data_IF_096763063533
#
_entry.id   IF_096763063533
#
_cell.length_a   1.000
_cell.length_b   1.000
_cell.length_c   1.000
_cell.angle_alpha   90.00
_cell.angle_beta   90.00
_cell.angle_gamma   90.00
#
_symmetry.space_group_name_H-M   'P 1'
#
loop_
_entity.id
_entity.type
_entity.pdbx_description
1 polymer ?
#
# COMPACT_ATOMS: atom_id res chain seq x y z
N UNK A 1 -37.13 11.83 -57.72
CA UNK A 1 -37.52 10.92 -56.98
C UNK A 1 -36.66 10.13 -56.31
N UNK A 2 -35.32 9.66 -56.89
CA UNK A 2 -34.27 8.39 -56.56
C UNK A 2 -33.05 9.73 -56.15
N UNK A 3 -32.80 11.05 -56.32
CA UNK A 3 -31.97 12.04 -55.26
C UNK A 3 -32.26 12.25 -53.92
N UNK A 4 -33.71 12.22 -53.26
CA UNK A 4 -34.49 12.35 -52.14
C UNK A 4 -34.42 11.68 -51.42
N UNK A 5 -34.47 9.85 -52.03
CA UNK A 5 -34.15 8.81 -51.02
C UNK A 5 -32.90 8.59 -50.60
N UNK A 6 -31.54 8.98 -51.72
CA UNK A 6 -30.42 9.31 -51.06
C UNK A 6 -29.94 10.35 -49.92
N UNK A 7 -30.55 11.08 -50.55
CA UNK A 7 -30.56 12.67 -48.96
C UNK A 7 -31.04 11.88 -48.03
N UNK A 8 -32.52 11.30 -47.83
CA UNK A 8 -33.03 11.03 -46.35
C UNK A 8 -32.35 9.84 -45.97
N UNK A 9 -31.85 9.12 -46.68
CA UNK A 9 -30.57 8.20 -46.37
C UNK A 9 -29.26 8.33 -45.87
N UNK A 10 -28.79 9.55 -46.44
CA UNK A 10 -27.53 10.24 -45.25
C UNK A 10 -27.58 10.42 -44.39
N UNK A 11 -28.74 11.64 -44.36
CA UNK A 11 -29.43 12.20 -42.89
C UNK A 11 -29.41 11.10 -42.03
N UNK A 12 -30.15 10.02 -42.40
CA UNK A 12 -30.60 8.85 -41.41
C UNK A 12 -29.24 8.22 -40.42
N UNK A 13 -28.60 8.10 -41.96
CA UNK A 13 -26.94 7.30 -41.77
C UNK A 13 -26.02 8.13 -40.42
N UNK A 14 -26.54 9.30 -40.72
CA UNK A 14 -25.91 10.36 -39.94
C UNK A 14 -26.48 10.49 -38.53
N UNK A 15 -27.82 10.94 -38.28
CA UNK A 15 -28.65 10.38 -36.72
C UNK A 15 -28.11 9.31 -36.76
N UNK A 16 -27.87 8.44 -37.10
CA UNK A 16 -27.69 6.49 -36.36
C UNK A 16 -26.64 7.11 -35.60
N UNK A 17 -25.32 7.42 -36.27
CA UNK A 17 -23.74 7.75 -35.89
C UNK A 17 -24.10 8.66 -34.61
N UNK A 18 -24.63 9.78 -34.74
CA UNK A 18 -24.90 10.56 -33.83
C UNK A 18 -25.40 10.18 -32.42
N UNK A 19 -26.50 9.16 -32.23
CA UNK A 19 -26.95 8.71 -31.37
C UNK A 19 -26.13 7.56 -30.97
N UNK A 20 -25.11 7.13 -31.65
CA UNK A 20 -24.28 6.13 -30.75
C UNK A 20 -23.16 6.67 -30.55
N UNK A 21 -23.07 7.62 -30.15
CA UNK A 21 -22.12 8.27 -29.21
C UNK A 21 -22.28 8.44 -27.70
N UNK A 22 -22.54 7.02 -27.26
CA UNK A 22 -22.69 7.25 -25.44
C UNK A 22 -21.28 7.34 -25.20
N UNK A 23 -21.21 8.32 -24.80
CA UNK A 23 -20.33 9.06 -23.84
C UNK A 23 -20.13 7.45 -22.64
N UNK A 24 -19.46 6.76 -22.47
CA UNK A 24 -18.63 5.84 -21.46
C UNK A 24 -18.36 6.71 -20.57
N UNK A 25 -19.09 7.19 -19.62
CA UNK A 25 -18.49 8.04 -18.18
C UNK A 25 -17.57 6.87 -18.06
N UNK A 26 -16.77 7.01 -18.02
CA UNK A 26 -15.43 6.50 -17.82
C UNK A 26 -15.83 6.65 -16.05
N UNK A 27 -15.99 6.06 -15.89
CA UNK A 27 -16.60 5.54 -13.90
C UNK A 27 -14.30 5.97 -13.36
N UNK A 28 -13.99 6.59 -12.85
CA UNK A 28 -12.89 6.90 -12.34
C UNK A 28 -12.73 6.09 -11.29
N UNK A 29 -11.77 4.51 -11.46
CA UNK A 29 -11.30 4.06 -10.57
C UNK A 29 -11.32 4.16 -8.99
N UNK A 30 -11.19 4.23 -8.33
CA UNK A 30 -11.05 4.78 -6.47
C UNK A 30 -9.80 4.46 -6.59
N UNK A 31 -9.30 5.07 -5.60
CA UNK A 31 -7.55 5.14 -4.96
C UNK A 31 -7.91 4.25 -4.16
N UNK A 32 -6.95 3.12 -3.49
CA UNK A 32 -6.45 2.45 -2.66
C UNK A 32 -5.57 2.87 -1.73
N UNK A 33 -6.10 3.12 -0.32
CA UNK A 33 -4.87 3.19 0.39
C UNK A 33 -5.30 2.56 1.61
N UNK A 34 -4.39 1.70 1.83
CA UNK A 34 -3.76 1.02 3.21
C UNK A 34 -2.94 0.96 4.19
N UNK A 35 -3.61 1.84 5.39
CA UNK A 35 -2.90 1.41 6.45
C UNK A 35 -2.50 0.88 7.48
N UNK A 36 -1.43 0.34 7.88
CA UNK A 36 -0.98 -0.55 8.82
C UNK A 36 -0.50 0.18 9.86
N UNK A 37 -0.78 -0.13 10.80
CA UNK A 37 -0.09 -0.12 12.30
C UNK A 37 0.95 -1.23 12.67
N UNK A 38 1.62 -1.22 13.67
CA UNK A 38 2.43 -2.25 13.71
C UNK A 38 2.71 -2.58 15.66
N UNK A 39 2.49 -3.42 15.73
CA UNK A 39 2.43 -3.80 16.90
C UNK A 39 1.23 -2.94 18.49
N UNK A 40 -0.03 -2.36 17.27
CA UNK A 40 -1.22 -1.73 18.07
C UNK A 40 -1.87 -2.40 19.15
N UNK A 41 -1.78 -2.12 19.86
CA UNK A 41 -2.73 -2.91 20.87
C UNK A 41 -4.27 -2.60 20.69
N UNK A 42 -5.16 -3.35 20.80
CA UNK A 42 -6.29 -3.42 20.44
C UNK A 42 -7.09 -2.17 21.69
N UNK A 43 -7.08 -2.15 22.53
CA UNK A 43 -6.97 -1.01 23.56
C UNK A 43 -6.45 0.44 23.82
N UNK A 44 -5.58 0.74 22.38
CA UNK A 44 -5.05 1.70 22.21
C UNK A 44 -5.62 3.15 21.83
N UNK A 45 -6.66 2.79 21.07
CA UNK A 45 -7.34 3.92 20.76
C UNK A 45 -8.60 4.83 21.35
N UNK A 46 -8.75 5.58 21.06
CA UNK A 46 -9.56 6.49 21.84
C UNK A 46 -10.59 5.95 21.32
N UNK A 47 -11.45 5.95 20.21
CA UNK A 47 -13.24 5.11 20.20
C UNK A 47 -13.07 3.78 20.83
N UNK A 48 -11.87 3.10 21.19
CA UNK A 48 -12.63 1.87 22.29
C UNK A 48 -12.25 2.50 23.58
N UNK A 49 -12.24 3.59 24.20
CA UNK A 49 -12.47 4.35 25.38
C UNK A 49 -10.91 4.45 26.38
N UNK A 50 -9.84 3.97 25.23
CA UNK A 50 -8.55 4.35 25.81
C UNK A 50 -8.47 5.92 26.39
N UNK A 51 -8.36 6.27 28.21
CA UNK A 51 -8.47 7.53 28.66
C UNK A 51 -7.01 7.90 28.57
N UNK A 52 -6.05 7.53 28.12
CA UNK A 52 -4.57 8.08 28.25
C UNK A 52 -3.79 8.20 26.69
N UNK A 53 -4.29 7.67 26.00
CA UNK A 53 -4.26 8.06 24.22
C UNK A 53 -4.77 7.97 23.40
N UNK A 54 -3.99 9.49 22.53
CA UNK A 54 -5.17 10.39 22.21
C UNK A 54 -4.84 10.09 20.84
N UNK A 55 -6.01 9.63 20.10
CA UNK A 55 -5.98 9.35 18.67
C UNK A 55 -7.09 10.43 17.82
N UNK A 56 -7.10 11.48 17.74
CA UNK A 56 -8.08 12.35 17.47
C UNK A 56 -8.34 11.59 15.99
N UNK A 57 -7.74 11.92 15.10
CA UNK A 57 -8.09 11.40 13.87
C UNK A 57 -8.35 10.50 13.65
N UNK A 58 -7.85 9.80 14.30
CA UNK A 58 -8.21 8.12 13.76
C UNK A 58 -9.22 7.89 14.55
N UNK A 59 -10.09 8.71 15.76
CA UNK A 59 -10.97 8.47 16.49
C UNK A 59 -12.43 9.14 15.88
N UNK A 60 -12.25 10.40 14.58
CA UNK A 60 -12.98 10.96 13.78
C UNK A 60 -13.19 10.08 12.45
N UNK A 61 -11.94 9.33 11.60
CA UNK A 61 -12.03 8.57 10.54
C UNK A 61 -12.98 7.53 10.91
N UNK A 62 -12.72 6.78 12.50
CA UNK A 62 -13.37 5.74 12.61
C UNK A 62 -15.02 5.94 12.97
N UNK A 63 -15.46 7.34 13.30
CA UNK A 63 -16.77 7.59 13.07
C UNK A 63 -17.80 7.79 11.90
N UNK A 64 -17.18 7.62 11.21
CA UNK A 64 -17.21 7.77 9.15
C UNK A 64 -16.96 6.47 8.60
N UNK A 65 -16.68 5.76 8.97
CA UNK A 65 -15.79 4.67 8.44
C UNK A 65 -17.18 3.31 8.94
N UNK A 66 -16.65 2.26 8.17
CA UNK A 66 -17.43 0.69 8.74
C UNK A 66 -16.04 0.23 9.33
N UNK A 67 -16.83 -0.21 10.69
CA UNK A 67 -15.48 -1.11 11.53
C UNK A 67 -15.88 -2.30 11.35
N UNK A 68 -14.97 -3.37 11.95
CA UNK A 68 -14.90 -4.12 12.18
C UNK A 68 -14.46 -4.54 13.50
N UNK A 69 -15.45 -5.47 14.52
CA UNK A 69 -15.31 -5.64 15.48
C UNK A 69 -14.37 -7.16 15.54
N UNK A 70 -14.61 -8.08 14.67
CA UNK A 70 -14.17 -9.37 14.45
C UNK A 70 -13.06 -9.09 13.16
N UNK A 71 -11.83 -8.19 13.24
CA UNK A 71 -10.62 -8.49 12.32
C UNK A 71 -9.61 -9.79 12.97
N UNK A 72 -9.39 -10.43 12.27
CA UNK A 72 -8.06 -11.07 12.50
C UNK A 72 -7.16 -10.95 11.72
N UNK A 73 -5.66 -11.35 12.57
CA UNK A 73 -4.45 -11.17 12.01
C UNK A 73 -3.54 -12.27 12.44
N UNK A 74 -2.44 -12.88 11.94
CA UNK A 74 -1.36 -13.68 12.40
C UNK A 74 -1.13 -13.15 13.62
N UNK A 75 -0.38 -13.89 14.49
CA UNK A 75 0.25 -13.50 16.00
C UNK A 75 1.11 -12.55 15.63
N UNK A 76 1.87 -12.29 14.68
CA UNK A 76 3.25 -11.50 13.84
C UNK A 76 3.03 -11.17 12.87
N UNK A 77 3.80 -10.09 12.69
CA UNK A 77 4.23 -8.71 11.52
C UNK A 77 4.71 -9.43 10.57
N UNK A 78 5.33 -10.40 9.95
CA UNK A 78 6.01 -10.88 8.40
C UNK A 78 5.03 -11.61 7.71
N UNK A 79 4.12 -12.63 9.20
CA UNK A 79 2.97 -13.58 8.64
C UNK A 79 1.73 -12.58 7.95
N UNK A 80 1.60 -11.93 8.78
CA UNK A 80 0.31 -11.04 8.37
C UNK A 80 -0.04 -9.97 7.10
N UNK A 81 1.78 -9.30 6.94
CA UNK A 81 2.15 -9.18 5.88
C UNK A 81 1.98 -9.87 4.60
N UNK A 82 2.05 -11.27 4.83
CA UNK A 82 1.84 -11.91 3.32
C UNK A 82 0.90 -12.04 3.10
N UNK A 83 0.12 -12.77 4.47
CA UNK A 83 -1.76 -12.49 4.07
C UNK A 83 -1.85 -11.69 3.01
N UNK A 84 -1.76 -10.31 4.14
CA UNK A 84 -2.27 -9.37 2.97
C UNK A 84 -1.80 -8.81 1.81
N UNK A 85 -0.48 -9.10 1.34
CA UNK A 85 -0.16 -9.07 0.05
C UNK A 85 -0.38 -10.19 -1.11
N UNK A 86 -1.19 -11.00 -0.43
CA UNK A 86 -1.06 -12.28 -1.53
C UNK A 86 -2.61 -12.84 -1.06
N UNK A 87 -3.04 -12.30 -0.28
CA UNK A 87 -4.90 -12.80 0.19
C UNK A 87 -4.67 -14.77 0.66
N UNK A 88 -3.82 -15.04 0.76
CA UNK A 88 -3.29 -16.74 1.31
C UNK A 88 -2.97 -16.72 2.25
N UNK A 89 -2.69 -17.62 3.22
CA UNK A 89 -2.40 -18.44 4.48
C UNK A 89 -0.99 -18.13 4.23
N UNK A 90 -0.19 -17.19 5.41
CA UNK A 90 1.68 -17.13 5.13
C UNK A 90 2.17 -18.13 4.91
N UNK A 91 1.59 -19.30 5.62
CA UNK A 91 2.47 -20.82 5.65
C UNK A 91 2.53 -21.56 3.84
N UNK A 92 1.71 -20.82 2.95
CA UNK A 92 1.61 -20.97 1.54
C UNK A 92 2.46 -20.12 0.94
N UNK A 93 3.23 -19.46 1.49
CA UNK A 93 3.61 -17.92 1.07
C UNK A 93 5.48 -18.43 1.10
N UNK A 94 5.12 -19.02 1.80
CA UNK A 94 6.93 -19.14 2.10
C UNK A 94 7.13 -18.86 3.59
N UNK A 95 6.23 -17.79 4.23
CA UNK A 95 6.92 -17.02 5.18
C UNK A 95 6.29 -17.83 6.41
N UNK A 96 7.08 -18.17 7.34
CA UNK A 96 7.10 -19.44 8.46
C UNK A 96 6.89 -18.19 9.76
N UNK A 97 8.18 -17.38 9.85
CA UNK A 97 8.39 -16.44 11.53
C UNK A 97 9.06 -15.16 10.84
N UNK A 98 9.73 -14.23 11.68
CA UNK A 98 9.41 -12.98 11.69
C UNK A 98 11.24 -12.79 11.45
N UNK A 99 11.99 -13.68 11.67
CA UNK A 99 13.21 -13.66 12.15
C UNK A 99 14.07 -15.23 11.51
N UNK A 100 15.42 -14.84 10.97
CA UNK A 100 16.34 -16.04 10.38
C UNK A 100 16.10 -16.69 9.19
N UNK A 101 15.32 -15.66 8.64
CA UNK A 101 15.23 -16.14 7.12
C UNK A 101 13.62 -16.63 6.76
N UNK A 102 12.66 -16.87 8.03
CA UNK A 102 11.09 -17.37 8.12
C UNK A 102 10.61 -15.55 7.75
N UNK A 103 10.39 -14.66 7.51
CA UNK A 103 9.86 -13.52 6.73
C UNK A 103 10.47 -13.47 5.20
N UNK A 104 11.00 -14.14 4.70
CA UNK A 104 11.35 -13.70 3.51
C UNK A 104 9.85 -14.67 2.73
N UNK A 105 9.28 -14.08 1.53
CA UNK A 105 8.27 -14.21 0.92
C UNK A 105 8.64 -14.55 -0.06
N UNK A 106 8.01 -16.21 -0.70
CA UNK A 106 8.36 -16.79 -2.40
C UNK A 106 7.89 -15.93 -3.40
N UNK A 107 9.18 -15.62 -4.16
CA UNK A 107 8.70 -14.55 -5.54
C UNK A 107 7.90 -15.07 -6.21
N UNK A 108 7.58 -15.99 -6.07
CA UNK A 108 6.59 -16.60 -7.45
C UNK A 108 5.22 -16.34 -6.89
N UNK A 109 5.08 -15.66 -5.85
CA UNK A 109 3.36 -15.58 -4.93
C UNK A 109 3.37 -13.75 -5.71
N UNK A 110 1.88 -13.65 -5.86
CA UNK A 110 1.46 -12.54 -6.77
C UNK A 110 1.07 -11.46 -5.62
N UNK A 111 1.58 -10.56 -5.51
CA UNK A 111 1.09 -9.16 -4.20
C UNK A 111 -0.04 -8.45 -5.14
N UNK A 112 -0.92 -8.03 -4.14
CA UNK A 112 -2.05 -6.98 -4.25
C UNK A 112 -1.67 -6.01 -5.05
N UNK A 113 -0.05 -5.86 -5.34
CA UNK A 113 0.85 -4.25 -5.88
C UNK A 113 1.02 -4.37 -7.13
N UNK A 114 0.68 -5.79 -7.38
CA UNK A 114 1.23 -6.87 -8.78
C UNK A 114 0.00 -6.35 -9.46
N UNK A 115 -1.05 -6.88 -8.77
CA UNK A 115 -2.40 -7.23 -9.12
C UNK A 115 -3.59 -6.13 -9.52
N UNK A 116 -2.77 -4.92 -8.74
CA UNK A 116 -3.29 -3.51 -9.01
C UNK A 116 -2.58 -2.71 -9.95
N UNK A 117 -1.09 -2.81 -10.10
CA UNK A 117 -0.63 -2.52 -11.26
C UNK A 117 -0.91 -2.73 -12.93
N UNK A 118 -1.09 -4.54 -12.67
CA UNK A 118 -1.81 -5.00 -13.89
C UNK A 118 -3.58 -4.01 -14.41
N UNK A 119 -3.80 -3.78 -13.36
CA UNK A 119 -5.30 -3.01 -13.73
C UNK A 119 -5.01 -1.76 -13.83
N UNK A 120 -3.29 -1.09 -14.34
CA UNK A 120 -3.35 0.21 -14.21
C UNK A 120 -3.32 1.53 -12.82
N UNK A 121 -3.31 0.73 -11.68
CA UNK A 121 -2.15 1.85 -10.84
C UNK A 121 -1.52 2.12 -10.75
N UNK A 122 -0.66 3.08 -10.33
CA UNK A 122 0.18 3.52 -9.82
C UNK A 122 0.34 3.08 -8.52
N UNK A 123 1.56 2.09 -7.85
CA UNK A 123 1.99 1.73 -6.57
C UNK A 123 2.68 2.26 -5.96
N UNK A 124 2.58 2.53 -4.67
CA UNK A 124 3.57 2.88 -3.36
C UNK A 124 3.40 2.14 -2.20
N UNK A 125 4.41 2.16 -1.51
CA UNK A 125 4.70 1.54 -0.33
C UNK A 125 5.71 2.21 0.34
N UNK A 126 5.08 2.72 1.86
CA UNK A 126 6.24 3.58 2.77
C UNK A 126 6.21 2.82 4.17
N UNK A 127 7.79 2.61 4.81
CA UNK A 127 7.33 2.02 6.04
C UNK A 127 8.13 0.58 6.12
N UNK A 128 7.09 -0.31 6.54
CA UNK A 128 8.10 -1.55 7.17
C UNK A 128 7.45 -2.68 5.95
N UNK A 129 8.37 -3.49 5.45
CA UNK A 129 8.01 -3.81 4.22
C UNK A 129 7.56 -5.47 5.20
N UNK A 130 9.11 -5.85 5.40
CA UNK A 130 9.17 -7.29 6.68
C UNK A 130 8.86 -8.45 5.55
N UNK A 131 9.32 -8.41 4.23
CA UNK A 131 9.10 -10.07 3.02
C UNK A 131 10.25 -9.86 2.57
N UNK A 132 11.13 -9.54 2.85
CA UNK A 132 12.08 -9.93 2.25
C UNK A 132 13.25 -8.45 2.13
N UNK A 133 14.61 -8.17 2.56
CA UNK A 133 15.48 -7.24 2.38
C UNK A 133 16.36 -6.81 0.38
N UNK A 134 16.39 -8.22 0.32
CA UNK A 134 17.45 -8.69 -1.00
C UNK A 134 16.58 -8.88 -1.93
N UNK A 135 17.32 -8.55 -3.16
CA UNK A 135 16.27 -9.20 -4.65
C UNK A 135 16.02 -10.72 -4.60
N UNK A 136 15.21 -11.15 -5.24
CA UNK A 136 14.15 -10.66 -5.71
C UNK A 136 13.19 -10.42 -4.72
N UNK A 137 12.68 -10.43 -3.23
CA UNK A 137 11.86 -10.30 -2.36
C UNK A 137 11.83 -8.69 -2.15
N UNK A 138 12.16 -7.82 -2.88
CA UNK A 138 12.10 -6.87 -2.35
C UNK A 138 10.66 -5.62 -2.45
N UNK A 139 10.23 -4.71 -1.95
CA UNK A 139 8.90 -3.98 -2.32
C UNK A 139 8.63 -3.96 -3.55
N UNK A 140 9.65 -3.33 -4.58
CA UNK A 140 10.08 -2.56 -5.77
C UNK A 140 9.91 -4.23 -7.12
N UNK A 141 10.67 -4.79 -6.42
CA UNK A 141 10.56 -5.92 -7.39
C UNK A 141 9.43 -7.07 -7.22
N UNK A 142 8.20 -6.68 -6.27
CA UNK A 142 6.76 -7.12 -5.71
C UNK A 142 5.72 -6.42 -6.19
N UNK A 143 6.25 -5.53 -7.32
CA UNK A 143 5.27 -4.53 -7.84
C UNK A 143 4.66 -3.14 -6.95
N UNK A 144 5.39 -2.95 -6.50
CA UNK A 144 5.53 -1.37 -6.04
C UNK A 144 6.23 -0.47 -7.15
N UNK A 145 6.10 0.62 -7.53
CA UNK A 145 6.64 1.58 -8.42
C UNK A 145 7.52 2.43 -7.64
N UNK A 146 6.64 2.67 -6.71
CA UNK A 146 7.81 3.78 -5.53
C UNK A 146 7.49 3.64 -4.01
N UNK A 147 8.89 3.07 -3.45
CA UNK A 147 8.95 2.62 -1.91
C UNK A 147 10.11 3.56 -1.87
N UNK A 148 9.96 4.19 0.20
CA UNK A 148 10.29 4.27 0.94
C UNK A 148 10.30 3.73 2.32
N UNK A 149 11.28 2.73 2.58
CA UNK A 149 11.08 2.03 3.18
C UNK A 149 12.39 1.90 4.54
N UNK A 150 12.25 1.06 5.55
CA UNK A 150 13.64 0.42 6.93
C UNK A 150 13.88 -1.05 6.27
N UNK A 151 15.08 -1.35 6.05
CA UNK A 151 15.17 -3.09 6.77
C UNK A 151 14.35 -3.68 7.79
N UNK A 152 14.55 -5.24 7.38
CA UNK A 152 13.99 -5.76 8.82
C UNK A 152 12.81 -6.00 9.38
N UNK A 153 12.59 -5.97 10.57
CA UNK A 153 11.11 -6.59 11.14
C UNK A 153 11.11 -4.54 11.91
N UNK A 154 12.57 -4.08 11.89
CA UNK A 154 11.46 -2.72 12.76
C UNK A 154 13.10 -1.69 12.32
N UNK A 155 13.47 -0.79 12.78
CA UNK A 155 14.06 0.15 12.62
C UNK A 155 15.17 -0.19 14.11
N UNK A 156 16.64 -0.52 13.44
CA UNK A 156 17.25 -0.32 14.52
C UNK A 156 17.40 -2.19 14.96
N UNK A 157 17.01 -3.05 14.73
CA UNK A 157 17.07 -4.19 14.48
C UNK A 157 18.43 -4.89 13.96
N UNK A 158 19.18 -6.25 14.13
CA UNK A 158 19.92 -6.19 13.41
C UNK A 158 20.11 -6.56 12.08
N UNK A 159 18.95 -6.73 11.45
CA UNK A 159 18.97 -6.63 9.92
C UNK A 159 18.87 -5.07 9.82
N UNK A 160 18.62 -3.99 10.13
CA UNK A 160 18.43 -3.00 9.68
C UNK A 160 19.96 -2.10 10.43
N UNK A 161 21.29 -2.86 9.69
CA UNK A 161 22.48 -2.71 9.66
C UNK A 161 22.98 -1.02 9.75
N UNK A 162 22.06 -0.11 8.93
CA UNK A 162 22.64 1.47 8.90
C UNK A 162 22.02 1.70 10.05
N UNK A 163 21.31 1.32 10.86
CA UNK A 163 20.80 2.00 11.98
C UNK A 163 20.67 1.14 13.35
N UNK A 164 20.65 -0.06 13.14
CA UNK A 164 21.48 -0.98 14.34
C UNK A 164 22.61 -0.52 15.64
N UNK A 165 22.98 0.70 15.25
CA UNK A 165 24.04 1.06 16.37
C UNK A 165 23.17 2.02 16.76
N UNK A 166 22.38 2.64 16.29
CA UNK A 166 21.61 3.94 16.66
C UNK A 166 21.01 3.89 18.04
N UNK A 167 20.89 2.34 18.38
CA UNK A 167 20.08 2.02 19.75
C UNK A 167 18.35 3.13 19.82
N UNK A 168 18.06 3.64 20.72
CA UNK A 168 17.15 3.82 21.31
C UNK A 168 16.84 5.51 20.34
N UNK A 169 17.69 6.04 19.83
CA UNK A 169 17.65 6.80 18.50
C UNK A 169 17.65 6.48 17.01
N UNK A 170 17.35 5.29 16.93
CA UNK A 170 16.84 4.27 15.90
C UNK A 170 15.99 5.18 15.04
N UNK A 171 15.20 5.72 15.68
CA UNK A 171 13.62 6.35 15.22
C UNK A 171 14.08 7.67 14.46
N UNK A 172 15.13 8.48 14.76
CA UNK A 172 15.29 9.39 14.44
C UNK A 172 16.18 9.68 13.71
N UNK A 173 16.28 10.26 12.72
CA UNK A 173 17.18 10.41 11.17
C UNK A 173 17.92 9.47 10.43
N UNK A 174 16.65 8.33 10.83
CA UNK A 174 17.41 7.18 9.99
C UNK A 174 17.62 7.45 9.02
N UNK A 175 18.34 5.96 8.39
CA UNK A 175 19.10 5.85 6.59
C UNK A 175 17.35 4.84 6.23
N UNK A 176 16.84 5.27 5.31
CA UNK A 176 15.94 4.66 4.87
C UNK A 176 16.28 4.35 3.56
N UNK A 177 15.61 3.44 2.92
CA UNK A 177 15.79 2.78 0.99
C UNK A 177 14.51 3.40 0.30
N UNK A 178 15.23 4.46 -0.42
CA UNK A 178 14.29 4.84 -1.55
C UNK A 178 14.19 4.27 -2.78
N UNK A 179 13.74 3.76 -3.19
CA UNK A 179 13.29 2.83 -4.14
C UNK A 179 14.47 1.70 -4.76
N UNK A 180 15.26 0.97 -3.87
CA UNK A 180 16.57 0.88 -3.58
C UNK A 180 17.83 1.34 -3.04
N UNK A 181 17.80 2.63 -3.36
CA UNK A 181 18.84 3.31 -2.94
C UNK A 181 18.84 3.81 -1.53
N UNK A 182 20.02 3.66 -0.84
CA UNK A 182 19.84 4.39 0.63
C UNK A 182 19.79 5.79 0.80
N UNK A 183 19.12 6.23 1.54
CA UNK A 183 18.14 7.65 1.69
C UNK A 183 18.41 8.33 3.20
N UNK A 184 19.24 8.94 3.57
CA UNK A 184 19.13 9.86 5.03
C UNK A 184 17.99 10.56 4.79
N UNK A 185 17.01 10.00 5.72
CA UNK A 185 15.92 11.30 5.99
C UNK A 185 16.66 12.24 7.17
N UNK A 186 15.40 12.58 7.45
CA UNK A 186 15.51 14.12 9.12
C UNK A 186 14.16 14.02 9.90
N UNK A 187 14.37 13.85 10.76
CA UNK A 187 13.30 13.70 11.37
C UNK A 187 13.21 12.73 12.46
N UNK A 188 11.70 12.18 12.63
CA UNK A 188 11.59 11.23 13.38
C UNK A 188 10.78 9.98 12.20
N UNK A 189 10.81 9.09 12.07
CA UNK A 189 10.35 8.11 11.30
C UNK A 189 8.83 8.22 10.48
N UNK A 190 7.85 8.57 11.47
CA UNK A 190 6.79 8.28 11.10
C UNK A 190 6.37 9.88 10.78
N UNK A 191 6.52 10.48 10.62
CA UNK A 191 6.44 12.04 9.96
C UNK A 191 7.02 11.39 8.31
N UNK A 192 8.03 11.64 8.68
CA UNK A 192 9.31 11.31 7.35
C UNK A 192 8.20 10.16 6.73
N UNK A 193 7.44 9.14 6.83
CA UNK A 193 6.77 8.25 5.88
C UNK A 193 5.87 9.16 5.99
N UNK A 194 4.82 9.48 6.60
CA UNK A 194 3.63 10.06 6.27
C UNK A 194 3.76 11.43 5.24
N UNK A 195 4.86 12.04 5.48
CA UNK A 195 5.27 13.06 4.15
C UNK A 195 5.43 12.19 2.92
N UNK A 196 6.06 11.35 2.78
CA UNK A 196 6.14 10.41 1.66
C UNK A 196 5.13 10.11 1.15
N UNK A 197 4.50 9.50 1.87
CA UNK A 197 3.18 9.20 1.33
C UNK A 197 2.02 10.12 0.92
N UNK A 198 2.07 10.95 1.39
CA UNK A 198 1.33 12.06 0.91
C UNK A 198 2.08 12.82 -0.35
N UNK A 199 3.12 13.30 -0.24
CA UNK A 199 3.67 13.46 -1.18
C UNK A 199 3.50 12.40 -2.75
N UNK A 200 3.69 11.18 -2.46
CA UNK A 200 3.21 10.05 -3.57
C UNK A 200 1.88 10.20 -3.71
N UNK A 201 0.80 10.17 -3.28
CA UNK A 201 -0.33 10.70 -3.35
C UNK A 201 -1.02 11.88 -3.88
N UNK A 202 -0.41 12.91 -4.01
CA UNK A 202 -0.16 14.11 -4.75
C UNK A 202 0.13 14.09 -6.08
N UNK A 203 0.92 13.12 -6.43
CA UNK A 203 1.84 13.35 -7.70
C UNK A 203 0.83 12.33 -8.35
N UNK A 204 -0.10 11.33 -8.08
CA UNK A 204 -0.67 10.80 -8.70
C UNK A 204 -2.51 10.45 -8.55
N UNK A 205 -2.85 11.97 -8.49
CA UNK A 205 -4.41 12.12 -7.78
C UNK A 205 -5.17 12.05 -9.47
#
# INVERSE_FOLDING_TARGET
MIAIKKILFAVLSILVLIGCSQESKKTKKPNVIIVVTDDQGFGDLGYYGNPHIQTPTLDSFAKESVRFDQFLVSPVCAPTRASLMTGRYSLRTGVRDTYRGGAIMATEEITVAEMLKEAGYTTGMVGKWHLGDNYPSRPQDQGFDFTLRHLSGGIGQPGDWPNNKKGKRSYFDPILWKNGEMYQSNGYCSDVFTEAAMDFVEQNK
#
